data_IF_798706673706
#
_entry.id   IF_798706673706
#
_cell.length_a   1.000
_cell.length_b   1.000
_cell.length_c   1.000
_cell.angle_alpha   90.00
_cell.angle_beta   90.00
_cell.angle_gamma   90.00
#
_symmetry.space_group_name_H-M   'P 1'
#
loop_
_entity.id
_entity.type
_entity.pdbx_description
1 polymer ?
#
# COMPACT_ATOMS: atom_id res chain seq x y z
N UNK A 1 -18.24 0.03 15.95
CA UNK A 1 -16.57 -0.39 16.22
C UNK A 1 -15.81 1.00 15.94
N UNK A 2 -15.66 1.57 16.64
CA UNK A 2 -14.27 3.11 16.69
C UNK A 2 -12.90 2.77 16.10
N UNK A 3 -12.62 3.39 14.56
CA UNK A 3 -11.55 2.91 14.21
C UNK A 3 -10.68 4.69 14.18
N UNK A 4 -9.58 4.25 14.54
CA UNK A 4 -7.95 5.07 14.54
C UNK A 4 -7.67 5.08 13.70
N UNK A 5 -7.24 6.49 13.46
CA UNK A 5 -5.76 7.15 11.95
C UNK A 5 -4.90 6.62 12.62
N UNK A 6 -3.78 6.09 12.10
CA UNK A 6 -3.07 5.94 12.89
C UNK A 6 -1.70 6.33 11.90
N UNK A 7 -1.66 6.45 10.57
CA UNK A 7 -0.83 7.26 9.84
C UNK A 7 -1.01 7.17 8.83
N UNK A 8 -0.36 7.98 7.95
CA UNK A 8 -0.83 7.68 6.04
C UNK A 8 0.45 7.44 5.35
N UNK A 9 0.14 6.11 4.72
CA UNK A 9 1.55 5.85 3.73
C UNK A 9 1.05 6.64 2.36
N UNK A 10 2.42 6.85 2.24
CA UNK A 10 2.52 7.08 0.83
C UNK A 10 2.85 6.10 -0.45
N UNK A 11 2.35 5.39 -0.46
CA UNK A 11 2.41 3.93 -1.18
C UNK A 11 2.15 4.78 -2.97
N UNK A 12 1.42 5.38 -3.36
CA UNK A 12 1.08 5.72 -4.38
C UNK A 12 2.36 5.88 -5.77
N UNK A 13 2.57 5.10 -6.74
CA UNK A 13 4.22 4.88 -7.18
C UNK A 13 3.99 6.42 -8.01
N UNK A 14 4.97 6.99 -8.15
CA UNK A 14 5.39 8.32 -8.67
C UNK A 14 4.47 8.62 -9.84
N UNK A 15 4.62 9.30 -11.12
CA UNK A 15 3.86 9.47 -12.01
C UNK A 15 5.26 9.25 -13.01
N UNK A 16 6.73 9.85 -12.53
CA UNK A 16 7.83 9.48 -13.17
C UNK A 16 8.17 8.21 -13.31
N UNK A 17 8.01 7.13 -12.54
CA UNK A 17 7.72 5.37 -12.66
C UNK A 17 7.10 5.41 -13.67
N UNK A 18 5.92 5.36 -13.28
CA UNK A 18 5.20 5.04 -15.00
C UNK A 18 5.13 5.81 -16.56
N UNK A 19 6.01 6.60 -16.28
CA UNK A 19 6.25 7.40 -17.38
C UNK A 19 7.72 6.21 -18.18
N UNK A 20 8.03 5.64 -17.33
CA UNK A 20 9.26 4.00 -17.63
C UNK A 20 8.61 3.23 -18.95
N UNK A 21 7.53 3.18 -18.22
CA UNK A 21 6.80 1.65 -18.75
C UNK A 21 5.91 2.58 -20.09
N UNK A 22 5.30 3.18 -20.35
CA UNK A 22 4.66 3.58 -21.62
C UNK A 22 3.32 3.99 -21.01
N UNK A 23 2.39 4.51 -22.03
CA UNK A 23 0.99 5.35 -22.37
C UNK A 23 -0.28 3.95 -21.64
N UNK A 24 0.51 3.04 -22.05
CA UNK A 24 -1.09 1.52 -21.95
C UNK A 24 -0.71 0.74 -20.73
N UNK A 25 0.05 1.56 -19.62
CA UNK A 25 0.42 1.18 -18.56
C UNK A 25 -0.75 1.43 -17.13
N UNK A 26 -1.24 0.07 -16.48
CA UNK A 26 -2.56 0.26 -15.78
C UNK A 26 -1.79 0.72 -14.93
N UNK A 27 -1.73 1.96 -14.14
CA UNK A 27 -1.77 2.48 -13.12
C UNK A 27 -3.04 2.47 -12.07
N UNK A 28 -4.01 2.29 -12.11
CA UNK A 28 -5.16 2.19 -11.24
C UNK A 28 -5.12 0.36 -10.76
N UNK A 29 -4.32 -0.69 -11.55
CA UNK A 29 -4.68 -1.68 -11.31
C UNK A 29 -3.14 -2.45 -10.59
N UNK A 30 -1.99 -1.36 -10.49
CA UNK A 30 -0.79 -1.73 -10.04
C UNK A 30 -0.97 -0.60 -8.55
N UNK A 31 -1.85 0.36 -8.03
CA UNK A 31 -2.23 0.89 -7.03
C UNK A 31 -2.63 0.09 -5.98
N UNK A 32 -3.83 -0.36 -7.04
CA UNK A 32 -4.70 -1.98 -6.44
C UNK A 32 -3.63 -2.84 -5.83
N UNK A 33 -3.18 -3.58 -6.78
CA UNK A 33 -2.17 -4.51 -6.46
C UNK A 33 -1.32 -4.26 -4.98
N UNK A 34 -0.95 -3.43 -5.13
CA UNK A 34 0.51 -2.50 -4.09
C UNK A 34 -1.03 -2.53 -2.81
N UNK A 35 -1.76 -1.75 -3.06
CA UNK A 35 -2.58 -1.73 -1.93
C UNK A 35 -3.12 -3.15 -0.72
N UNK A 36 -3.74 -4.52 -2.03
CA UNK A 36 -3.90 -5.93 -2.14
C UNK A 36 -2.69 -6.45 -0.97
N UNK A 37 -1.34 -5.99 -1.40
CA UNK A 37 0.12 -6.38 -0.35
C UNK A 37 0.10 -6.12 0.76
N UNK A 38 -0.49 -4.28 0.61
CA UNK A 38 -0.27 -3.69 1.97
C UNK A 38 -1.19 -4.56 2.54
N UNK A 39 -2.19 -4.44 2.34
CA UNK A 39 -3.08 -5.16 3.14
C UNK A 39 -3.54 -6.81 4.17
N UNK A 40 -2.75 -7.07 3.27
CA UNK A 40 -2.79 -8.56 3.06
C UNK A 40 -1.41 -8.97 4.86
N UNK A 41 -0.50 -8.16 4.42
CA UNK A 41 0.76 -7.80 5.56
C UNK A 41 0.42 -7.38 6.77
N UNK A 42 -0.81 -6.65 6.47
CA UNK A 42 -0.72 -6.05 7.77
C UNK A 42 -1.73 -6.80 9.40
N UNK A 43 -1.66 -5.80 10.22
CA UNK A 43 -1.70 -6.86 11.29
C UNK A 43 -3.18 -6.85 11.64
N UNK A 44 -3.80 -7.89 12.04
CA UNK A 44 -5.36 -8.08 11.67
C UNK A 44 -6.03 -6.94 12.70
N UNK A 45 -7.04 -6.81 11.89
CA UNK A 45 -7.95 -5.29 12.62
C UNK A 45 -6.69 -4.12 12.42
N UNK A 46 -6.57 -4.12 11.28
CA UNK A 46 -6.19 -2.76 10.38
C UNK A 46 -6.28 -2.72 8.89
N UNK A 47 -6.75 -1.54 8.41
CA UNK A 47 -6.61 -1.66 7.08
C UNK A 47 -6.03 -0.87 6.49
N UNK A 48 -5.67 -0.34 6.01
CA UNK A 48 -5.11 0.32 4.62
C UNK A 48 -6.17 0.84 3.46
N UNK A 49 -6.42 2.65 2.97
CA UNK A 49 -7.40 2.65 2.60
C UNK A 49 -6.92 3.26 1.26
N UNK A 50 -6.98 3.32 0.69
CA UNK A 50 -6.72 3.77 -1.09
C UNK A 50 -6.19 5.28 -1.21
N UNK A 51 -6.38 5.99 -0.14
CA UNK A 51 -5.89 6.96 -0.30
C UNK A 51 -4.52 7.25 0.69
N UNK A 52 -3.99 5.57 1.13
CA UNK A 52 -2.48 5.59 2.25
C UNK A 52 -2.98 5.78 3.48
N UNK A 53 -4.24 6.13 3.94
CA UNK A 53 -4.99 6.08 5.62
C UNK A 53 -5.01 4.49 5.63
N UNK A 54 -3.92 4.89 7.16
CA UNK A 54 -3.46 3.15 7.64
C UNK A 54 -4.72 3.36 9.21
N UNK A 55 -5.82 2.85 9.31
CA UNK A 55 -7.00 2.61 10.08
C UNK A 55 -6.69 1.42 10.84
N UNK A 56 -6.88 1.22 12.24
CA UNK A 56 -6.91 -0.10 13.25
C UNK A 56 -7.63 0.26 13.93
N UNK A 57 -8.55 -0.75 14.16
CA UNK A 57 -9.72 -1.09 15.39
C UNK A 57 -8.68 -1.22 16.59
N UNK A 58 -9.79 -0.51 17.92
CA UNK A 58 -9.17 -0.21 19.01
C UNK A 58 -8.10 -1.32 19.51
N UNK A 59 -8.61 -2.50 19.16
CA UNK A 59 -7.61 -3.72 19.75
C UNK A 59 -6.36 -3.87 18.99
N UNK A 60 -6.22 -3.69 17.79
CA UNK A 60 -4.76 -3.56 17.00
C UNK A 60 -4.25 -1.92 16.92
N UNK A 61 -4.55 -1.01 17.45
CA UNK A 61 -3.72 0.36 17.51
C UNK A 61 -2.28 0.14 18.19
N UNK A 62 -1.91 -0.76 18.89
CA UNK A 62 -0.55 -0.93 19.42
C UNK A 62 0.20 -1.82 18.12
N UNK A 63 -0.17 -2.45 17.65
CA UNK A 63 0.39 -3.37 16.54
C UNK A 63 0.29 -2.31 15.50
N UNK A 64 -0.48 -1.89 15.24
CA UNK A 64 -0.53 -0.66 13.71
C UNK A 64 0.82 0.10 13.80
N UNK A 65 0.91 0.49 15.19
CA UNK A 65 2.28 1.79 15.62
C UNK A 65 2.89 1.29 16.21
N UNK A 66 3.23 0.17 16.03
CA UNK A 66 4.58 -0.78 16.45
C UNK A 66 5.26 -1.83 14.86
N UNK A 67 4.13 -1.55 14.01
CA UNK A 67 4.47 -2.12 12.50
C UNK A 67 5.40 -1.27 11.74
N UNK A 68 6.33 -1.46 11.78
CA UNK A 68 7.73 -0.71 10.30
C UNK A 68 6.84 -0.38 9.31
N UNK A 69 6.19 0.06 8.67
CA UNK A 69 5.48 0.19 7.75
C UNK A 69 6.36 1.00 5.94
N UNK A 70 6.86 1.69 7.09
CA UNK A 70 8.56 1.75 5.62
C UNK A 70 9.06 0.85 5.24
N UNK A 71 9.87 -0.10 6.33
CA UNK A 71 10.34 -1.25 5.75
C UNK A 71 9.37 -2.39 5.36
N UNK A 72 8.34 -2.65 5.10
CA UNK A 72 6.88 -3.26 4.58
C UNK A 72 6.71 -2.13 3.59
N UNK A 73 6.64 -1.05 3.20
CA UNK A 73 6.87 -0.49 1.73
C UNK A 73 8.18 -1.22 0.96
N UNK A 74 9.14 -0.62 1.23
CA UNK A 74 10.69 -1.07 0.80
C UNK A 74 10.52 -3.00 0.37
N UNK A 75 9.42 -3.79 0.74
CA UNK A 75 9.77 -5.05 0.39
C UNK A 75 8.83 -5.38 -0.51
N UNK A 76 8.30 -4.17 -0.87
CA UNK A 76 7.31 -4.45 -2.03
C UNK A 76 7.87 -4.81 -3.16
N UNK A 77 7.88 -5.31 -4.08
CA UNK A 77 8.72 -5.72 -5.33
C UNK A 77 7.90 -4.78 -6.65
N UNK A 78 8.12 -3.39 -6.34
CA UNK A 78 7.62 -2.76 -7.65
C UNK A 78 7.76 -3.10 -8.77
N UNK A 79 9.02 -2.98 -9.33
CA UNK A 79 9.59 -3.55 -10.64
C UNK A 79 8.80 -5.11 -11.25
N UNK A 80 8.37 -5.86 -9.96
CA UNK A 80 7.97 -7.18 -10.43
C UNK A 80 6.54 -7.22 -11.06
N UNK A 81 5.53 -6.15 -10.19
CA UNK A 81 3.83 -5.72 -10.32
C UNK A 81 4.37 -4.62 -11.58
N UNK A 82 5.45 -3.82 -11.73
CA UNK A 82 5.30 -3.03 -12.71
C UNK A 82 5.20 -3.87 -13.88
N UNK A 83 5.77 -5.08 -14.37
CA UNK A 83 6.45 -5.99 -15.16
C UNK A 83 5.29 -6.87 -15.63
N UNK A 84 4.36 -7.07 -14.64
CA UNK A 84 3.09 -7.86 -14.83
C UNK A 84 1.87 -6.70 -15.53
N UNK A 85 1.94 -5.53 -15.42
CA UNK A 85 1.03 -5.16 -15.70
C UNK A 85 1.24 -4.29 -16.73
N UNK A 86 2.57 -3.59 -16.97
CA UNK A 86 3.02 -3.37 -18.66
C UNK A 86 3.16 -4.57 -20.08
N UNK A 87 2.03 -4.32 -20.64
CA UNK A 87 2.26 -5.01 -21.76
C UNK A 87 2.17 -4.13 -23.40
#
# INVERSE_FOLDING_TARGET
MTHTDITVLNYTVNADVYARYGADFDTEAVNDEILRILNAEAPAGVTIERNGRVIAEDSAIAAARSTDWAALLKRIDLDTILAEHGK
#
